data_IF_802464726671
#
_entry.id   IF_802464726671
#
_cell.length_a   1.000
_cell.length_b   1.000
_cell.length_c   1.000
_cell.angle_alpha   90.00
_cell.angle_beta   90.00
_cell.angle_gamma   90.00
#
_symmetry.space_group_name_H-M   'P 1'
#
loop_
_entity.id
_entity.type
_entity.pdbx_description
1 polymer ?
#
# COMPACT_ATOMS: atom_id res chain seq x y z
N UNK A 1 -8.69 12.25 -2.45
CA UNK A 1 -8.13 11.39 -1.40
C UNK A 1 -9.21 11.33 -0.53
N UNK A 2 -10.07 9.84 -0.84
CA UNK A 2 -10.45 9.18 0.14
C UNK A 2 -10.33 7.96 0.62
N UNK A 3 -9.75 7.76 1.52
CA UNK A 3 -8.90 6.15 2.14
C UNK A 3 -10.16 6.02 2.94
N UNK A 4 -10.47 4.96 2.69
CA UNK A 4 -11.52 4.00 3.31
C UNK A 4 -11.23 3.17 4.59
N UNK A 5 -11.66 2.71 5.24
CA UNK A 5 -11.40 1.96 6.69
C UNK A 5 -10.61 0.49 5.95
N UNK A 6 -10.71 -0.21 4.62
CA UNK A 6 -10.10 -1.56 4.56
C UNK A 6 -8.52 -0.93 3.86
N UNK A 7 -8.61 0.42 3.40
CA UNK A 7 -7.01 0.87 3.00
C UNK A 7 -6.27 1.24 4.32
N UNK A 8 -6.68 1.62 5.72
CA UNK A 8 -6.30 1.82 6.92
C UNK A 8 -5.88 -0.06 7.10
N UNK A 9 -6.74 -0.76 7.04
CA UNK A 9 -6.34 -2.27 7.36
C UNK A 9 -5.30 -2.59 6.48
N UNK A 10 -5.17 -2.98 5.21
CA UNK A 10 -4.52 -3.19 4.32
C UNK A 10 -2.89 -2.73 4.51
N UNK A 11 -2.23 -1.32 5.23
CA UNK A 11 -1.77 -0.83 6.02
C UNK A 11 -1.05 -1.54 6.92
N UNK A 12 -1.96 -1.62 7.60
CA UNK A 12 -1.78 -1.70 9.17
C UNK A 12 -1.42 -3.23 8.94
N UNK A 13 -1.88 -4.20 8.29
CA UNK A 13 -1.13 -5.55 8.17
C UNK A 13 0.10 -5.65 7.07
N UNK A 14 0.17 -5.06 6.44
CA UNK A 14 1.63 -5.00 5.65
C UNK A 14 2.62 -4.39 6.90
N UNK A 15 2.27 -3.59 7.55
CA UNK A 15 3.22 -2.71 8.67
C UNK A 15 3.16 -3.65 9.72
N UNK A 16 2.58 -4.68 10.38
CA UNK A 16 2.94 -5.19 11.00
C UNK A 16 3.37 -6.75 10.82
N UNK A 17 3.20 -6.55 9.74
CA UNK A 17 4.21 -8.42 8.73
C UNK A 17 5.83 -7.84 8.42
N UNK A 18 5.60 -6.96 8.20
CA UNK A 18 7.37 -6.06 7.27
C UNK A 18 7.29 -6.49 6.18
N UNK A 19 5.97 -6.07 5.46
CA UNK A 19 5.93 -6.87 4.17
C UNK A 19 5.56 -5.74 3.04
N UNK A 20 6.11 -5.53 1.83
CA UNK A 20 5.43 -4.04 1.13
C UNK A 20 4.21 -4.64 0.57
N UNK A 21 3.75 -3.38 0.28
CA UNK A 21 1.90 -3.13 -0.10
C UNK A 21 2.07 -2.99 -1.78
N UNK A 22 1.29 -4.17 -2.80
CA UNK A 22 1.45 -4.49 -3.91
C UNK A 22 0.05 -3.77 -4.16
N UNK A 23 0.00 -2.87 -4.69
CA UNK A 23 -1.25 -2.12 -5.52
C UNK A 23 -1.48 -0.78 -6.81
N UNK A 24 -2.15 -0.94 -7.37
CA UNK A 24 -2.98 0.36 -8.35
C UNK A 24 -3.56 1.19 -8.01
N UNK A 25 -3.91 1.16 -7.00
CA UNK A 25 -4.88 1.91 -6.65
C UNK A 25 -3.91 3.72 -6.23
N UNK A 26 -4.18 4.85 -6.73
CA UNK A 26 -3.17 6.35 -6.84
C UNK A 26 -3.61 6.42 -5.34
N UNK A 27 -4.63 6.55 -4.44
CA UNK A 27 -4.77 7.00 -3.26
C UNK A 27 -4.44 6.62 -2.20
N UNK A 28 -4.35 5.18 -2.21
CA UNK A 28 -3.54 4.09 -1.30
C UNK A 28 -2.49 4.35 -1.08
N UNK A 29 -1.52 4.52 -2.96
CA UNK A 29 -0.05 4.52 -3.01
C UNK A 29 0.50 5.54 -2.06
N UNK A 30 -0.31 7.21 -2.31
CA UNK A 30 0.20 8.13 -1.80
C UNK A 30 0.05 8.53 -0.22
N UNK A 31 -1.21 7.60 0.21
CA UNK A 31 -1.43 7.18 1.83
C UNK A 31 -0.11 6.40 2.28
N UNK A 32 -0.13 4.90 2.25
CA UNK A 32 1.07 4.05 1.84
C UNK A 32 2.02 4.02 2.53
N UNK A 33 2.88 4.59 1.13
CA UNK A 33 4.31 5.02 1.11
C UNK A 33 4.94 6.17 2.18
N UNK A 34 3.74 6.62 3.13
CA UNK A 34 4.05 7.51 4.54
C UNK A 34 4.45 6.46 5.34
N UNK A 35 3.98 5.15 5.09
CA UNK A 35 3.79 4.33 6.87
C UNK A 35 4.64 3.22 6.31
N UNK A 36 4.82 2.33 4.76
CA UNK A 36 5.18 1.10 4.57
C UNK A 36 5.67 1.52 3.05
N UNK A 37 6.54 0.31 3.02
CA UNK A 37 6.96 0.55 1.20
C UNK A 37 5.97 -0.38 0.46
N UNK A 38 5.90 0.57 -0.78
CA UNK A 38 4.59 -0.34 -1.56
C UNK A 38 4.78 0.23 -2.94
N UNK A 39 4.75 -0.93 -3.73
CA UNK A 39 5.21 -1.00 -5.29
C UNK A 39 3.95 -0.96 -6.01
N UNK A 40 4.21 -0.89 -7.29
CA UNK A 40 3.22 -1.35 -8.40
C UNK A 40 3.18 -2.77 -8.90
N UNK A 41 2.20 -3.26 -9.31
CA UNK A 41 2.46 -4.89 -10.27
C UNK A 41 3.40 -4.63 -11.25
N UNK A 42 3.54 -3.97 -11.63
CA UNK A 42 4.47 -3.40 -12.92
C UNK A 42 5.56 -3.27 -13.10
N UNK A 43 5.92 -3.08 -11.42
CA UNK A 43 7.38 -2.65 -10.85
C UNK A 43 8.27 -3.81 -10.12
N UNK A 44 7.52 -4.85 -9.95
CA UNK A 44 8.12 -5.91 -9.42
C UNK A 44 8.13 -7.82 -10.77
N UNK A 45 6.97 -7.05 -11.76
CA UNK A 45 7.04 -8.28 -12.99
C UNK A 45 8.05 -8.14 -14.11
N UNK A 46 8.68 -6.98 -14.30
CA UNK A 46 9.87 -6.77 -15.37
C UNK A 46 11.17 -6.56 -14.92
#
# INVERSE_FOLDING_TARGET
MKISFYDYLHVAISKRLNIPLITRDKDLIIFAKKHIEVYRPEELIN
#
